data_IF_946941873853
#
_entry.id   IF_946941873853
#
_cell.length_a   1.000
_cell.length_b   1.000
_cell.length_c   1.000
_cell.angle_alpha   90.00
_cell.angle_beta   90.00
_cell.angle_gamma   90.00
#
_symmetry.space_group_name_H-M   'P 1'
#
loop_
_entity.id
_entity.type
_entity.pdbx_description
1 polymer ?
#
# COMPACT_ATOMS: atom_id res chain seq x y z
N UNK A 1 25.45 -4.45 -13.77
CA UNK A 1 25.32 -2.89 -13.86
C UNK A 1 24.85 -2.69 -12.50
N UNK A 2 25.28 -1.77 -11.93
CA UNK A 2 24.19 -0.77 -10.87
C UNK A 2 22.82 -0.02 -11.20
N UNK A 3 22.16 0.11 -10.20
CA UNK A 3 21.00 0.58 -10.23
C UNK A 3 21.24 2.28 -11.28
N UNK A 4 21.82 3.06 -10.69
CA UNK A 4 22.70 4.25 -10.64
C UNK A 4 23.16 4.41 -11.80
N UNK A 5 23.82 3.26 -12.67
CA UNK A 5 24.56 3.46 -14.12
C UNK A 5 23.70 3.40 -15.12
N UNK A 6 22.29 2.16 -14.90
CA UNK A 6 20.95 2.44 -15.05
C UNK A 6 20.22 3.11 -15.82
N UNK A 7 20.02 4.09 -14.37
CA UNK A 7 19.58 5.52 -14.93
C UNK A 7 20.49 5.94 -15.64
N UNK A 8 21.45 6.66 -15.07
CA UNK A 8 22.49 7.22 -15.82
C UNK A 8 22.32 6.98 -17.91
N UNK A 9 22.42 5.82 -18.10
CA UNK A 9 22.37 5.72 -19.00
C UNK A 9 21.13 5.39 -19.85
N UNK A 10 19.69 5.92 -19.21
CA UNK A 10 18.31 5.88 -19.43
C UNK A 10 18.21 7.27 -19.95
N UNK A 11 19.11 8.64 -18.27
CA UNK A 11 19.12 9.90 -19.04
C UNK A 11 19.69 10.32 -20.30
N UNK A 12 20.87 9.81 -20.29
CA UNK A 12 21.65 10.03 -21.57
C UNK A 12 21.40 9.87 -22.63
N UNK A 13 19.94 8.95 -22.72
CA UNK A 13 19.74 8.02 -24.21
C UNK A 13 18.48 9.05 -24.10
N UNK A 14 17.63 9.69 -23.31
CA UNK A 14 16.55 10.47 -23.84
C UNK A 14 17.05 11.88 -23.96
N UNK A 15 15.78 12.04 -25.46
CA UNK A 15 16.11 13.27 -26.39
C UNK A 15 16.49 14.56 -25.19
N UNK A 16 15.82 14.68 -23.83
CA UNK A 16 16.17 15.91 -23.11
C UNK A 16 17.19 15.70 -22.19
N UNK A 17 17.60 14.97 -22.03
CA UNK A 17 18.82 14.25 -21.12
C UNK A 17 18.38 14.31 -19.81
N UNK A 18 16.81 13.89 -19.46
CA UNK A 18 16.21 13.65 -18.31
C UNK A 18 14.99 13.14 -18.37
N UNK A 19 14.92 12.21 -17.08
CA UNK A 19 13.19 11.27 -17.63
C UNK A 19 12.65 11.92 -16.22
N UNK A 20 11.04 11.45 -16.09
CA UNK A 20 10.27 12.19 -15.59
C UNK A 20 10.25 11.66 -13.99
N UNK A 21 10.26 12.00 -13.02
CA UNK A 21 10.43 11.67 -11.55
C UNK A 21 9.65 10.17 -11.43
N UNK A 22 8.74 10.08 -12.16
CA UNK A 22 7.60 8.68 -11.76
C UNK A 22 8.57 7.51 -12.57
N UNK A 23 9.33 7.91 -13.61
CA UNK A 23 10.39 6.72 -14.46
C UNK A 23 12.10 6.77 -13.21
N UNK A 24 12.39 7.84 -12.43
CA UNK A 24 12.98 7.33 -12.24
C UNK A 24 13.38 6.72 -11.02
N UNK A 25 11.93 6.88 -10.08
CA UNK A 25 11.30 6.54 -8.96
C UNK A 25 10.75 4.51 -9.76
N UNK A 26 10.19 4.39 -10.43
CA UNK A 26 10.14 3.24 -11.22
C UNK A 26 11.68 2.43 -11.09
N UNK A 27 12.57 2.51 -11.84
CA UNK A 27 13.45 1.99 -11.81
C UNK A 27 14.22 2.17 -10.43
N UNK A 28 14.34 3.17 -9.73
CA UNK A 28 14.68 2.92 -8.54
C UNK A 28 14.37 1.72 -7.31
N UNK A 29 13.16 1.73 -7.70
CA UNK A 29 12.64 0.49 -6.75
C UNK A 29 12.21 -0.38 -6.94
N UNK A 30 11.93 -0.80 -8.56
CA UNK A 30 11.03 -2.16 -9.51
C UNK A 30 12.01 -2.74 -10.50
N UNK A 31 13.19 -1.63 -11.31
CA UNK A 31 14.51 -2.50 -11.98
C UNK A 31 14.68 -3.95 -11.73
N UNK A 32 14.51 -4.82 -12.18
CA UNK A 32 15.15 -6.40 -11.98
C UNK A 32 16.61 -6.25 -11.80
N UNK A 33 17.50 -5.16 -12.35
CA UNK A 33 18.71 -5.30 -11.72
C UNK A 33 19.11 -4.28 -10.66
N UNK A 34 18.57 -4.30 -9.86
CA UNK A 34 18.84 -3.31 -8.18
C UNK A 34 18.40 -3.03 -8.08
N UNK A 35 16.78 -2.57 -8.53
CA UNK A 35 15.51 -2.06 -7.37
C UNK A 35 15.82 -2.66 -6.17
N UNK A 36 15.37 -1.30 -5.75
CA UNK A 36 15.03 -0.87 -3.88
C UNK A 36 13.98 -2.88 -3.27
N UNK A 37 12.83 -2.88 -4.37
CA UNK A 37 12.19 -3.86 -4.00
C UNK A 37 12.64 -5.20 -4.57
N UNK A 38 13.27 -5.67 -5.76
CA UNK A 38 13.49 -6.81 -6.18
C UNK A 38 15.28 -7.20 -5.68
N UNK A 39 15.78 -5.94 -4.44
CA UNK A 39 16.87 -6.49 -4.47
C UNK A 39 16.65 -7.89 -3.18
N UNK A 40 17.67 -8.92 -2.65
CA UNK A 40 17.12 -9.71 -1.84
C UNK A 40 17.54 -9.24 -0.51
N UNK A 41 18.52 -8.38 0.33
CA UNK A 41 18.29 -7.67 1.41
C UNK A 41 16.89 -8.01 2.03
N UNK A 42 17.02 -7.74 3.19
CA UNK A 42 15.51 -7.99 4.49
C UNK A 42 15.48 -5.72 4.17
N UNK A 43 13.69 -6.01 4.20
CA UNK A 43 13.18 -4.36 4.06
C UNK A 43 12.44 -3.93 4.92
N UNK A 44 11.59 -5.03 5.94
CA UNK A 44 10.52 -4.58 6.94
C UNK A 44 11.49 -5.45 8.00
N UNK A 45 11.10 -4.99 9.29
CA UNK A 45 11.59 -6.03 10.34
C UNK A 45 13.09 -4.95 10.80
N UNK A 46 13.39 -5.47 12.36
CA UNK A 46 14.28 -4.97 13.08
C UNK A 46 15.38 -4.77 11.78
N UNK A 47 16.08 -5.66 10.98
CA UNK A 47 17.39 -5.84 10.29
C UNK A 47 17.10 -5.23 8.87
N UNK A 48 15.53 -4.22 8.91
CA UNK A 48 15.01 -3.93 7.66
C UNK A 48 15.66 -2.43 8.09
N UNK A 49 14.54 -1.85 6.94
CA UNK A 49 14.83 -0.05 6.83
C UNK A 49 13.30 0.24 7.57
N UNK A 50 12.27 -0.01 7.54
CA UNK A 50 11.01 0.46 7.95
C UNK A 50 10.19 -0.39 8.89
N UNK A 51 9.16 -0.40 9.68
CA UNK A 51 8.20 -1.22 10.48
C UNK A 51 6.79 -1.34 9.81
N UNK A 52 6.25 -1.81 9.56
CA UNK A 52 4.77 -1.84 9.24
C UNK A 52 3.92 -2.14 10.37
N UNK A 53 2.79 -1.94 10.06
CA UNK A 53 1.46 -2.02 10.72
C UNK A 53 1.21 -3.91 11.03
N UNK A 54 1.57 -4.17 9.71
CA UNK A 54 1.42 -5.61 9.81
C UNK A 54 2.88 -6.63 10.69
N UNK A 55 4.04 -5.85 11.13
CA UNK A 55 5.31 -6.31 11.86
C UNK A 55 5.06 -6.12 13.15
N UNK A 56 4.14 -4.98 13.71
CA UNK A 56 4.17 -4.60 14.65
C UNK A 56 3.81 -5.79 15.96
N UNK A 57 2.79 -6.21 16.05
CA UNK A 57 1.97 -7.67 16.28
C UNK A 57 1.01 -7.91 15.73
N UNK A 58 0.59 -9.68 16.28
CA UNK A 58 -0.66 -10.05 15.18
C UNK A 58 -1.81 -10.17 15.18
N UNK A 59 -1.61 -8.84 16.57
CA UNK A 59 -3.29 -8.28 16.72
C UNK A 59 -3.24 -7.18 15.66
N UNK A 60 -2.88 -6.80 14.96
CA UNK A 60 -3.58 -5.95 13.40
C UNK A 60 -4.06 -7.30 12.73
N UNK A 61 -3.06 -8.25 11.94
CA UNK A 61 -3.34 -9.05 11.55
C UNK A 61 -5.14 -10.09 11.63
N UNK A 62 -4.68 -10.01 13.87
CA UNK A 62 -6.20 -10.99 13.91
C UNK A 62 -7.52 -9.77 13.65
N UNK A 63 -7.05 -8.87 13.80
CA UNK A 63 -8.73 -7.76 13.82
C UNK A 63 -9.00 -7.98 12.52
N UNK A 64 -7.58 -7.81 11.38
CA UNK A 64 -8.42 -7.97 10.36
C UNK A 64 -8.99 -9.49 9.30
N UNK A 65 -8.27 -10.35 10.07
CA UNK A 65 -8.98 -11.84 9.88
C UNK A 65 -10.55 -11.67 10.10
N UNK A 66 -10.96 -11.27 11.47
CA UNK A 66 -12.20 -11.41 12.23
C UNK A 66 -13.21 -10.25 11.07
N UNK A 67 -12.78 -9.48 10.30
CA UNK A 67 -13.47 -8.49 9.38
C UNK A 67 -13.45 -9.07 7.94
N UNK A 68 -12.82 -9.91 7.76
CA UNK A 68 -12.56 -10.70 6.27
C UNK A 68 -13.47 -12.00 6.68
N UNK A 69 -13.93 -12.26 7.98
CA UNK A 69 -14.46 -13.40 8.52
C UNK A 69 -15.51 -13.14 8.60
N UNK A 70 -16.01 -11.83 8.93
CA UNK A 70 -17.16 -11.41 8.35
C UNK A 70 -17.90 -11.16 7.62
N UNK A 71 -16.93 -10.51 6.65
CA UNK A 71 -17.43 -10.02 5.24
C UNK A 71 -17.75 -11.78 4.68
N UNK A 72 -17.00 -12.35 4.62
CA UNK A 72 -16.70 -14.09 4.02
C UNK A 72 -18.74 -14.40 4.29
N UNK A 73 -18.58 -14.12 5.63
CA UNK A 73 -20.38 -14.72 5.91
C UNK A 73 -21.23 -14.02 5.71
N UNK A 74 -21.42 -12.48 5.44
CA UNK A 74 -22.14 -11.76 4.38
C UNK A 74 -22.26 -11.72 3.21
N UNK A 75 -21.03 -12.35 2.80
CA UNK A 75 -20.90 -12.65 1.86
C UNK A 75 -21.65 -14.33 0.71
N UNK A 76 -21.89 -14.96 1.65
CA UNK A 76 -22.60 -16.44 1.98
C UNK A 76 -21.87 -17.06 0.70
N UNK A 77 -20.75 -17.25 0.56
CA UNK A 77 -19.25 -17.71 0.08
C UNK A 77 -19.12 -19.08 0.30
N UNK A 78 -19.31 -20.16 -0.30
CA UNK A 78 -18.66 -21.64 0.08
C UNK A 78 -17.22 -21.52 -0.13
N UNK A 79 -16.55 -21.33 -1.01
CA UNK A 79 -15.06 -21.47 -1.07
C UNK A 79 -14.50 -19.78 -1.34
N UNK A 80 -14.60 -19.30 -0.39
CA UNK A 80 -14.20 -17.37 -0.25
C UNK A 80 -12.26 -17.15 -0.72
N UNK A 81 -12.19 -16.32 -1.51
CA UNK A 81 -10.84 -15.61 -1.07
C UNK A 81 -10.55 -14.79 -0.57
N UNK A 82 -8.80 -15.22 -0.13
CA UNK A 82 -8.48 -14.02 0.44
C UNK A 82 -7.35 -13.75 -0.65
N UNK A 83 -7.24 -12.35 -1.10
CA UNK A 83 -6.55 -12.08 -1.86
C UNK A 83 -5.49 -10.51 -0.95
N UNK A 84 -4.34 -10.80 -1.37
CA UNK A 84 -3.17 -10.17 -0.75
C UNK A 84 -2.20 -9.56 -1.36
N UNK A 85 -2.09 -8.17 -1.78
CA UNK A 85 -1.28 -7.63 -2.64
C UNK A 85 -0.03 -6.82 -1.91
N UNK A 86 0.79 -7.19 -2.54
CA UNK A 86 2.19 -6.36 -1.64
C UNK A 86 2.50 -7.16 -0.04
N UNK A 87 1.98 -8.72 -0.09
CA UNK A 87 2.29 -8.98 1.03
C UNK A 87 3.77 -8.97 1.76
N UNK A 88 4.62 -8.40 1.24
CA UNK A 88 6.21 -8.40 1.93
C UNK A 88 6.26 -10.02 2.02
N UNK A 89 6.94 -10.36 3.73
CA UNK A 89 7.07 -11.22 4.04
C UNK A 89 6.26 -12.36 4.57
N UNK A 90 5.01 -12.37 3.81
CA UNK A 90 3.63 -12.90 4.13
C UNK A 90 3.36 -13.25 5.71
N UNK A 91 3.89 -12.04 6.62
CA UNK A 91 3.40 -12.34 7.68
C UNK A 91 2.14 -12.17 7.98
N UNK A 92 1.88 -11.18 7.64
CA UNK A 92 0.01 -10.61 7.99
C UNK A 92 -0.70 -11.70 7.26
N UNK A 93 -0.78 -12.22 5.73
CA UNK A 93 -1.42 -13.31 5.67
C UNK A 93 -0.96 -14.60 6.86
N UNK A 94 -0.01 -15.10 7.13
CA UNK A 94 0.12 -16.58 8.29
C UNK A 94 -0.67 -16.04 9.66
N UNK A 95 -0.56 -14.49 10.27
CA UNK A 95 -0.91 -14.46 11.47
C UNK A 95 -2.65 -14.29 10.88
N UNK A 96 -2.95 -13.98 9.74
CA UNK A 96 -4.71 -14.10 9.25
C UNK A 96 -5.28 -15.58 9.30
N UNK A 97 -4.42 -16.36 8.45
CA UNK A 97 -4.58 -17.94 8.44
C UNK A 97 -5.18 -18.35 9.09
N UNK A 98 -3.83 -18.22 10.27
CA UNK A 98 -4.19 -18.72 11.86
C UNK A 98 -5.08 -18.28 12.70
N UNK A 99 -6.09 -17.02 12.41
CA UNK A 99 -6.94 -16.56 13.23
C UNK A 99 -8.27 -16.99 12.63
N UNK A 100 -8.36 -16.63 11.14
CA UNK A 100 -9.11 -17.80 10.48
C UNK A 100 -9.45 -19.08 10.82
N UNK A 101 -8.63 -19.88 10.58
CA UNK A 101 -9.03 -20.81 10.82
C UNK A 101 -9.48 -21.19 12.48
N UNK A 102 -9.34 -20.51 13.40
CA UNK A 102 -9.78 -20.44 14.78
C UNK A 102 -10.74 -20.27 14.80
N UNK A 103 -11.28 -19.19 13.79
CA UNK A 103 -12.63 -18.30 14.10
C UNK A 103 -13.73 -18.78 13.22
N UNK A 104 -13.27 -19.31 11.99
CA UNK A 104 -14.27 -19.73 10.76
C UNK A 104 -13.73 -21.38 10.56
N UNK A 105 -13.74 -22.16 11.09
CA UNK A 105 -12.57 -23.14 10.44
C UNK A 105 -13.59 -23.86 8.98
N UNK A 106 -14.59 -23.36 9.31
CA UNK A 106 -15.46 -23.87 7.98
C UNK A 106 -15.03 -23.76 6.70
N UNK A 107 -15.14 -22.45 7.10
CA UNK A 107 -14.54 -21.57 5.78
C UNK A 107 -13.21 -21.88 5.54
N UNK A 108 -12.16 -21.84 6.22
CA UNK A 108 -10.93 -21.71 6.29
C UNK A 108 -10.51 -22.99 5.63
N UNK A 109 -11.43 -24.05 5.93
CA UNK A 109 -11.47 -25.64 5.02
C UNK A 109 -11.06 -25.30 3.17
N UNK A 110 -11.88 -24.63 3.10
CA UNK A 110 -11.89 -24.65 1.44
C UNK A 110 -12.13 -23.40 1.11
N UNK A 111 -11.20 -22.70 1.90
CA UNK A 111 -10.59 -21.13 1.23
C UNK A 111 -9.51 -21.07 0.16
N UNK A 112 -9.56 -20.11 -0.57
CA UNK A 112 -8.21 -19.82 -1.30
C UNK A 112 -7.32 -18.91 -1.18
N UNK A 113 -6.12 -18.90 -0.80
CA UNK A 113 -5.05 -17.54 -0.87
C UNK A 113 -4.44 -17.31 -2.37
N UNK A 114 -4.64 -16.29 -2.25
CA UNK A 114 -4.14 -15.49 -4.22
C UNK A 114 -2.92 -14.41 -2.93
N UNK A 115 -1.92 -14.68 -3.59
CA UNK A 115 -0.86 -13.83 -3.33
C UNK A 115 -0.34 -12.96 -4.31
N UNK A 116 -0.20 -11.72 -4.56
CA UNK A 116 0.25 -11.24 -6.07
C UNK A 116 1.61 -10.53 -5.33
N UNK A 117 2.37 -10.93 -5.79
CA UNK A 117 4.44 -10.15 -5.23
C UNK A 117 4.91 -10.33 -6.44
N UNK A 118 4.91 -8.89 -6.80
CA UNK A 118 6.41 -9.11 -7.80
C UNK A 118 7.68 -9.41 -7.51
N UNK A 119 8.30 -9.12 -6.19
CA UNK A 119 9.88 -9.70 -5.94
C UNK A 119 10.08 -11.19 -5.59
N UNK A 120 10.71 -11.72 -6.28
CA UNK A 120 10.73 -13.04 -6.07
C UNK A 120 11.40 -13.68 -4.78
N UNK A 121 11.97 -12.46 -4.12
CA UNK A 121 12.69 -12.74 -2.62
C UNK A 121 11.78 -12.67 -1.71
N UNK A 122 11.01 -11.59 -1.94
CA UNK A 122 9.43 -11.94 -1.00
C UNK A 122 8.49 -13.24 -0.98
N UNK A 123 8.67 -13.12 -2.32
CA UNK A 123 7.95 -14.49 -2.51
C UNK A 123 8.71 -15.60 -1.89
N UNK A 124 9.77 -15.84 -2.34
CA UNK A 124 10.32 -16.81 -1.33
C UNK A 124 9.93 -17.17 0.55
N UNK A 125 10.05 -15.60 0.65
CA UNK A 125 9.77 -15.58 2.19
C UNK A 125 8.26 -15.90 2.72
N UNK A 126 7.30 -15.35 1.80
CA UNK A 126 5.97 -15.96 1.63
C UNK A 126 5.81 -17.00 1.59
N UNK A 127 6.35 -18.12 0.64
CA UNK A 127 6.36 -19.64 0.48
C UNK A 127 6.50 -20.10 2.13
N UNK A 128 7.80 -19.35 2.65
CA UNK A 128 8.27 -19.95 3.52
C UNK A 128 7.70 -19.76 4.72
N UNK A 129 7.10 -18.68 5.36
CA UNK A 129 6.61 -18.08 5.96
C UNK A 129 5.25 -19.00 6.00
N UNK A 130 4.48 -19.37 4.64
CA UNK A 130 3.29 -20.17 4.58
C UNK A 130 3.17 -21.99 4.71
N UNK A 131 4.27 -21.82 5.03
CA UNK A 131 4.71 -23.47 4.74
C UNK A 131 3.58 -24.47 5.13
N UNK A 132 3.06 -24.06 6.36
CA UNK A 132 2.08 -24.93 7.29
C UNK A 132 0.93 -24.46 7.51
N UNK A 133 0.18 -23.78 6.40
CA UNK A 133 -0.82 -23.75 6.17
C UNK A 133 -1.43 -24.90 5.45
N UNK A 134 -2.51 -24.66 5.43
CA UNK A 134 -3.39 -26.20 4.98
C UNK A 134 -4.48 -25.36 4.04
N UNK A 135 -4.16 -24.39 2.80
CA UNK A 135 -5.02 -24.22 2.38
C UNK A 135 -4.53 -23.97 1.07
N UNK A 136 -4.96 -24.11 -0.45
CA UNK A 136 -4.92 -23.51 -1.24
C UNK A 136 -4.35 -22.33 -1.69
N UNK A 137 -3.19 -22.11 -2.11
CA UNK A 137 -2.41 -21.25 -2.54
C UNK A 137 -1.74 -21.14 -3.75
N UNK A 138 -2.27 -19.49 -4.11
CA UNK A 138 -1.76 -18.94 -5.41
C UNK A 138 -1.32 -17.91 -5.55
N UNK A 139 0.29 -18.40 -6.14
CA UNK A 139 1.03 -16.67 -6.69
C UNK A 139 1.16 -16.17 -7.99
N UNK A 140 0.73 -14.98 -7.92
CA UNK A 140 0.96 -13.95 -9.15
C UNK A 140 1.93 -13.23 -9.35
N UNK A 141 2.72 -12.85 -10.33
CA UNK A 141 3.97 -11.54 -10.58
C UNK A 141 3.59 -10.40 -10.46
N UNK A 142 2.44 -10.43 -10.81
CA UNK A 142 1.39 -9.06 -10.69
C UNK A 142 -0.37 -9.17 -11.11
N UNK A 143 -0.68 -8.32 -10.05
CA UNK A 143 -2.14 -7.97 -10.53
C UNK A 143 -2.83 -7.92 -11.98
N UNK A 144 -2.48 -8.01 -13.21
CA UNK A 144 -2.92 -7.49 -14.00
C UNK A 144 -3.01 -9.10 -14.88
N UNK A 145 -1.73 -10.55 -13.97
CA UNK A 145 -1.58 -11.77 -14.60
C UNK A 145 -2.85 -12.12 -13.58
N UNK A 146 -2.98 -11.94 -12.14
CA UNK A 146 -3.73 -12.50 -11.42
C UNK A 146 -5.30 -12.00 -12.08
N UNK A 147 -5.49 -10.99 -12.56
CA UNK A 147 -7.23 -10.79 -13.18
C UNK A 147 -7.08 -11.28 -14.34
N UNK A 148 -5.79 -11.61 -15.32
CA UNK A 148 -6.32 -12.21 -16.70
C UNK A 148 -6.46 -14.18 -16.23
N UNK A 149 -5.95 -14.17 -15.04
CA UNK A 149 -6.02 -15.95 -15.02
C UNK A 149 -7.00 -16.38 -14.29
N UNK A 150 -7.78 -15.49 -13.27
CA UNK A 150 -8.47 -16.10 -11.92
C UNK A 150 -9.99 -14.79 -11.86
N UNK A 151 -10.52 -15.10 -11.50
CA UNK A 151 -11.71 -14.28 -10.86
C UNK A 151 -12.27 -14.63 -9.44
N UNK A 152 -12.40 -14.13 -8.69
CA UNK A 152 -12.73 -14.30 -7.39
C UNK A 152 -13.64 -13.66 -6.65
N UNK A 153 -14.13 -14.72 -5.52
CA UNK A 153 -15.11 -14.10 -4.14
C UNK A 153 -14.77 -13.87 -3.27
N UNK A 154 -14.78 -12.53 -2.72
CA UNK A 154 -14.21 -12.51 -1.36
C UNK A 154 -13.50 -11.52 -1.06
N UNK A 155 -12.35 -11.20 -0.65
CA UNK A 155 -12.03 -10.13 -0.03
C UNK A 155 -10.41 -9.88 -0.81
N UNK A 156 -10.06 -8.73 -1.65
CA UNK A 156 -8.82 -7.87 -1.85
C UNK A 156 -8.54 -7.60 -0.63
N UNK A 157 -7.00 -7.73 -0.25
CA UNK A 157 -6.87 -6.69 0.76
C UNK A 157 -5.33 -6.41 0.02
N UNK A 158 -5.09 -5.03 0.57
CA UNK A 158 -3.54 -4.03 0.68
C UNK A 158 -3.28 -3.45 1.60
N UNK A 159 -2.01 -3.63 2.49
CA UNK A 159 -1.67 -3.03 3.52
C UNK A 159 -0.11 -2.50 2.91
N UNK A 160 0.15 -0.77 2.88
CA UNK A 160 1.14 -0.54 2.30
C UNK A 160 1.89 -0.62 1.18
N UNK A 161 0.55 -0.77 0.08
CA UNK A 161 1.33 -1.00 -1.29
C UNK A 161 0.98 -0.03 -2.23
N UNK A 162 0.39 0.97 -2.25
CA UNK A 162 0.00 2.31 -3.09
C UNK A 162 0.86 3.13 -2.98
N UNK A 163 1.46 3.58 -1.58
CA UNK A 163 2.33 4.19 -1.26
C UNK A 163 3.78 4.49 -2.31
N UNK A 164 4.03 2.96 -2.60
CA UNK A 164 4.85 2.62 -3.17
C UNK A 164 5.27 2.96 -4.51
N UNK A 165 3.98 3.18 -5.10
CA UNK A 165 3.80 2.92 -6.60
C UNK A 165 4.79 4.26 -6.75
N UNK A 166 5.02 4.18 -8.20
CA UNK A 166 5.99 5.24 -8.82
C UNK A 166 4.74 6.76 -9.02
N UNK A 167 5.16 7.59 -8.91
CA UNK A 167 4.35 9.30 -9.09
C UNK A 167 4.98 9.79 -10.00
N UNK A 168 4.27 10.74 -10.30
CA UNK A 168 4.86 12.14 -11.60
C UNK A 168 4.88 13.05 -10.14
N UNK A 169 5.86 14.10 -10.32
CA UNK A 169 5.64 15.28 -8.96
C UNK A 169 5.60 16.79 -10.24
N UNK A 170 4.70 17.09 -9.92
CA UNK A 170 3.95 18.52 -10.33
C UNK A 170 4.32 19.56 -9.51
N UNK A 171 4.68 20.62 -9.71
CA UNK A 171 5.15 22.04 -9.35
C UNK A 171 4.64 23.15 -9.84
N UNK A 172 3.51 23.53 -9.37
CA UNK A 172 3.07 24.91 -9.62
C UNK A 172 3.88 26.09 -9.90
N UNK A 173 3.81 26.85 -11.29
CA UNK A 173 4.73 27.60 -11.56
C UNK A 173 3.43 29.04 -11.43
N UNK A 174 4.45 30.29 -12.20
CA UNK A 174 3.40 31.32 -12.40
C UNK A 174 2.81 30.89 -13.52
N UNK A 175 3.17 30.43 -14.70
CA UNK A 175 2.66 29.65 -15.93
C UNK A 175 1.81 28.43 -16.05
N UNK A 176 1.99 28.00 -15.32
CA UNK A 176 0.88 26.85 -14.89
C UNK A 176 1.54 25.71 -14.68
N UNK A 177 1.28 24.64 -14.06
CA UNK A 177 1.95 23.23 -13.67
C UNK A 177 3.30 22.90 -14.57
N UNK A 178 4.19 22.51 -14.16
CA UNK A 178 5.81 22.16 -14.49
C UNK A 178 5.83 20.57 -14.07
N UNK A 179 6.36 19.56 -14.84
CA UNK A 179 6.92 18.41 -14.39
C UNK A 179 7.85 18.34 -13.85
N UNK A 180 8.53 17.55 -12.63
CA UNK A 180 9.55 17.54 -12.13
C UNK A 180 10.34 16.37 -12.95
N UNK A 181 11.55 16.59 -13.65
CA UNK A 181 12.31 15.27 -14.08
C UNK A 181 13.69 15.35 -13.87
N UNK A 182 13.86 13.92 -13.73
CA UNK A 182 15.58 14.06 -13.44
C UNK A 182 16.59 14.11 -14.11
N UNK A 183 17.57 14.86 -13.93
CA UNK A 183 19.08 14.62 -14.87
C UNK A 183 20.38 14.51 -13.88
N UNK A 184 21.30 14.05 -15.00
CA UNK A 184 22.49 13.91 -13.98
C UNK A 184 22.82 15.65 -13.30
N UNK A 185 23.82 15.54 -12.46
CA UNK A 185 24.72 16.85 -12.39
C UNK A 185 25.71 16.53 -10.97
N UNK A 186 26.98 16.70 -11.50
CA UNK A 186 28.16 16.67 -9.90
C UNK A 186 28.25 15.62 -9.63
N UNK A 187 28.06 14.32 -10.30
CA UNK A 187 27.99 12.88 -10.08
C UNK A 187 27.18 12.04 -9.34
N UNK A 188 26.24 13.18 -9.23
CA UNK A 188 24.43 12.58 -8.68
C UNK A 188 23.51 12.55 -9.63
N UNK A 189 22.23 12.80 -9.04
CA UNK A 189 21.05 13.60 -10.02
C UNK A 189 20.56 14.72 -9.35
N UNK A 190 19.91 15.81 -10.26
CA UNK A 190 19.20 16.54 -9.69
C UNK A 190 17.77 16.84 -10.56
N UNK A 191 17.13 17.98 -9.76
CA UNK A 191 15.74 18.23 -10.71
C UNK A 191 15.98 19.07 -11.68
N UNK A 192 15.34 19.00 -12.72
CA UNK A 192 14.70 20.03 -13.77
C UNK A 192 13.30 20.13 -14.15
N UNK A 193 12.41 21.62 -14.47
CA UNK A 193 10.94 21.20 -14.42
C UNK A 193 10.88 21.73 -15.95
N UNK A 194 10.19 20.39 -16.51
CA UNK A 194 10.05 19.92 -17.85
C UNK A 194 8.66 20.74 -18.09
N UNK A 195 8.17 20.08 -19.19
CA UNK A 195 6.77 19.83 -19.89
C UNK A 195 6.53 19.06 -19.56
N UNK A 196 4.75 19.09 -18.66
CA UNK A 196 3.78 17.79 -18.13
C UNK A 196 3.78 16.64 -19.04
N UNK A 197 4.33 15.93 -18.78
CA UNK A 197 4.21 14.45 -19.32
C UNK A 197 2.33 14.23 -20.13
N UNK A 198 1.82 13.57 -20.90
CA UNK A 198 0.25 13.26 -21.39
C UNK A 198 -0.25 12.45 -20.25
N UNK A 199 0.74 11.60 -19.27
CA UNK A 199 -0.67 10.88 -18.28
C UNK A 199 0.02 11.81 -16.95
N UNK A 200 0.43 12.92 -16.90
CA UNK A 200 0.18 13.73 -15.52
C UNK A 200 -0.21 14.53 -16.41
N UNK A 201 -0.72 15.24 -17.08
CA UNK A 201 -1.46 15.92 -17.99
C UNK A 201 -2.87 15.89 -17.53
N UNK A 202 -3.63 14.21 -17.78
CA UNK A 202 -4.52 13.64 -17.95
C UNK A 202 -4.95 13.49 -16.36
N UNK A 203 -4.22 13.55 -15.19
CA UNK A 203 -4.56 13.31 -13.93
C UNK A 203 -4.72 15.06 -13.30
N UNK A 204 -3.75 15.94 -13.70
CA UNK A 204 -4.30 17.23 -13.39
C UNK A 204 -5.15 18.24 -14.09
N UNK A 205 -6.33 17.17 -14.45
CA UNK A 205 -7.83 18.07 -14.44
C UNK A 205 -8.20 18.18 -13.55
N UNK A 206 -8.56 16.91 -12.45
CA UNK A 206 -9.18 17.01 -11.53
C UNK A 206 -8.13 18.18 -10.22
N UNK A 207 -7.31 18.74 -10.60
CA UNK A 207 -6.94 18.98 -9.21
C UNK A 207 -6.87 20.52 -9.40
N UNK A 208 -7.61 21.72 -8.41
CA UNK A 208 -7.45 22.48 -8.41
C UNK A 208 -6.29 23.50 -8.30
N UNK A 209 -7.12 24.29 -9.98
CA UNK A 209 -5.88 25.61 -10.77
C UNK A 209 -5.68 26.77 -9.55
N UNK A 210 -6.39 26.76 -8.53
CA UNK A 210 -6.47 27.82 -7.25
C UNK A 210 -5.11 27.53 -6.49
N UNK A 211 -4.37 26.67 -6.25
CA UNK A 211 -2.86 26.15 -5.55
C UNK A 211 -2.13 27.01 -5.84
N UNK A 212 -1.13 27.28 -4.68
CA UNK A 212 -0.33 28.51 -4.42
C UNK A 212 0.80 28.19 -5.39
N UNK A 213 1.58 29.42 -5.70
CA UNK A 213 2.75 29.04 -6.78
C UNK A 213 3.97 28.31 -5.41
N UNK A 214 4.78 27.61 -6.44
CA UNK A 214 5.87 27.12 -5.57
C UNK A 214 5.40 25.52 -4.72
N UNK A 215 4.05 24.82 -5.02
CA UNK A 215 3.64 24.17 -4.52
C UNK A 215 3.87 22.70 -5.36
N UNK A 216 4.66 21.99 -4.70
CA UNK A 216 4.26 20.45 -5.29
C UNK A 216 3.63 19.68 -4.80
N UNK A 217 2.59 18.61 -5.72
CA UNK A 217 1.86 17.68 -5.54
C UNK A 217 2.91 16.27 -6.41
N UNK A 218 2.11 15.15 -5.46
CA UNK A 218 2.34 13.85 -5.90
C UNK A 218 1.26 13.08 -6.81
N UNK A 219 1.36 12.36 -8.20
CA UNK A 219 0.79 11.91 -8.96
C UNK A 219 1.08 10.73 -8.87
N UNK A 220 -0.11 10.08 -8.97
CA UNK A 220 0.02 8.45 -9.58
C UNK A 220 -0.96 8.29 -10.30
N UNK A 221 -0.31 8.26 -11.72
CA UNK A 221 -1.17 7.94 -13.14
C UNK A 221 -1.53 6.54 -13.15
N UNK A 222 -0.62 5.61 -12.35
CA UNK A 222 -1.37 4.16 -12.57
C UNK A 222 -2.45 3.49 -12.09
N UNK A 223 -3.76 4.61 -10.98
CA UNK A 223 -4.49 4.37 -10.55
C UNK A 223 -6.00 3.79 -11.04
N UNK A 224 -5.95 4.42 -11.87
CA UNK A 224 -6.93 4.17 -12.91
C UNK A 224 -7.06 2.84 -13.46
N UNK A 225 -5.87 2.37 -13.88
CA UNK A 225 -5.77 1.11 -15.07
C UNK A 225 -5.62 0.04 -13.35
N UNK A 226 -4.74 0.16 -12.33
CA UNK A 226 -4.77 -0.34 -10.98
C UNK A 226 -6.10 -1.04 -10.64
N UNK A 227 -7.23 -0.08 -10.47
CA UNK A 227 -8.57 0.19 -9.52
C UNK A 227 -8.95 -0.89 -10.85
N UNK A 228 -8.95 -0.68 -12.22
CA UNK A 228 -9.69 -1.52 -13.48
C UNK A 228 -9.04 -3.31 -13.19
N UNK A 229 -7.98 -3.52 -13.12
CA UNK A 229 -7.25 -4.31 -12.73
C UNK A 229 -7.47 -5.60 -11.25
N UNK A 230 -8.32 -4.72 -10.29
CA UNK A 230 -8.18 -5.40 -9.08
C UNK A 230 -10.28 -5.22 -9.25
N UNK A 231 -11.18 -4.79 -10.24
CA UNK A 231 -12.22 -5.15 -10.45
C UNK A 231 -12.48 -6.20 -10.89
N UNK A 232 -11.44 -6.31 -12.20
CA UNK A 232 -11.51 -7.31 -13.06
C UNK A 232 -11.17 -8.83 -12.34
N UNK A 233 -10.15 -8.51 -10.53
CA UNK A 233 -10.32 -10.06 -10.69
C UNK A 233 -11.19 -10.03 -9.71
N UNK A 234 -11.81 -9.25 -8.66
CA UNK A 234 -13.33 -9.18 -8.08
C UNK A 234 -14.21 -9.40 -8.99
N UNK A 235 -14.76 -10.42 -8.85
CA UNK A 235 -16.02 -10.88 -9.28
C UNK A 235 -17.16 -10.76 -8.54
N UNK A 236 -17.08 -10.75 -7.09
CA UNK A 236 -17.92 -9.99 -6.27
C UNK A 236 -16.98 -10.22 -4.70
N UNK A 237 -17.64 -9.33 -4.07
CA UNK A 237 -16.89 -8.69 -2.71
C UNK A 237 -16.49 -7.87 -2.56
N UNK A 238 -15.08 -7.41 -1.53
CA UNK A 238 -14.77 -6.42 -0.96
C UNK A 238 -13.21 -6.21 -1.28
N UNK A 239 -12.92 -4.85 -1.39
CA UNK A 239 -11.38 -4.30 -1.68
C UNK A 239 -11.18 -3.59 -0.43
N UNK A 240 -9.82 -3.96 0.57
CA UNK A 240 -9.84 -3.36 1.84
C UNK A 240 -8.38 -2.88 1.32
N UNK A 241 -8.19 -1.49 1.74
CA UNK A 241 -7.25 -0.88 1.35
C UNK A 241 -6.52 -0.19 2.69
N UNK A 242 -5.32 -0.12 2.71
CA UNK A 242 -4.64 0.47 4.20
C UNK A 242 -3.48 1.23 3.60
N UNK A 243 -3.16 2.21 3.86
CA UNK A 243 -2.33 2.62 3.36
C UNK A 243 -2.20 4.41 4.33
N UNK A 244 -1.27 5.11 4.01
CA UNK A 244 -1.31 6.21 4.52
C UNK A 244 -1.52 7.19 3.74
N UNK A 245 -2.03 8.08 3.69
CA UNK A 245 -2.41 9.11 3.14
C UNK A 245 -3.87 9.73 3.20
N UNK A 246 -4.70 10.82 2.59
CA UNK A 246 -5.77 11.39 3.07
C UNK A 246 -6.60 11.78 1.23
N UNK A 247 -7.52 12.68 1.83
CA UNK A 247 -8.05 12.98 0.55
C UNK A 247 -7.42 14.15 -0.44
N UNK A 248 -8.10 14.30 -1.34
CA UNK A 248 -6.91 15.38 -2.18
C UNK A 248 -6.90 16.76 -1.49
N UNK A 249 -7.85 17.69 -0.84
CA UNK A 249 -7.79 18.58 0.09
C UNK A 249 -7.17 18.63 0.79
N UNK A 250 -7.39 17.49 1.68
CA UNK A 250 -5.76 17.59 2.80
C UNK A 250 -4.31 17.29 2.36
N UNK A 251 -4.03 16.41 1.24
CA UNK A 251 -2.93 16.46 0.54
C UNK A 251 -2.39 17.50 -0.02
N UNK A 252 -3.23 18.20 -0.77
CA UNK A 252 -3.00 19.51 -1.57
C UNK A 252 -3.06 20.82 -0.70
N UNK A 253 -3.40 20.69 0.64
CA UNK A 253 -3.41 21.64 1.44
C UNK A 253 -2.01 22.39 1.51
N UNK A 254 -2.82 24.38 1.07
CA UNK A 254 -1.45 25.07 0.99
C UNK A 254 0.17 24.98 1.38
N UNK A 255 -0.43 24.51 3.34
CA UNK A 255 0.53 24.73 4.43
C UNK A 255 1.11 23.20 3.72
N UNK A 256 1.45 22.43 2.64
CA UNK A 256 2.30 20.93 2.23
C UNK A 256 2.56 20.91 1.27
N UNK A 257 3.53 22.87 1.13
CA UNK A 257 4.33 22.87 0.00
C UNK A 257 5.18 22.11 -0.92
N UNK A 258 5.84 20.66 -0.21
CA UNK A 258 6.71 20.51 -0.90
C UNK A 258 6.41 19.00 -0.85
N UNK A 259 4.59 18.89 -1.31
CA UNK A 259 3.80 17.72 -1.16
C UNK A 259 4.67 16.35 0.02
N UNK A 260 4.55 15.21 0.04
CA UNK A 260 4.63 14.08 0.39
C UNK A 260 5.86 13.01 0.24
N UNK A 261 6.57 13.53 -0.29
CA UNK A 261 7.90 12.43 -0.89
C UNK A 261 8.65 12.36 0.40
N UNK A 262 8.86 11.03 0.97
CA UNK A 262 8.98 10.55 2.05
C UNK A 262 10.45 9.24 1.59
N UNK A 263 11.83 9.00 1.90
CA UNK A 263 12.58 8.16 2.02
C UNK A 263 12.57 7.53 2.86
N UNK A 264 13.06 6.02 2.90
CA UNK A 264 13.55 5.35 4.33
C UNK A 264 14.63 4.39 3.70
N UNK A 265 15.53 4.45 4.87
CA UNK A 265 16.69 3.57 4.89
C UNK A 265 17.19 3.45 6.00
N UNK A 266 17.16 2.43 7.11
CA UNK A 266 17.75 2.19 8.48
C UNK A 266 16.97 2.69 9.47
N UNK A 267 15.78 2.41 9.80
CA UNK A 267 14.74 3.36 10.25
C UNK A 267 15.20 4.76 10.08
N UNK A 268 15.32 5.58 9.27
CA UNK A 268 15.96 6.95 9.26
C UNK A 268 15.44 7.09 8.07
N UNK A 269 13.86 8.23 8.30
CA UNK A 269 13.80 9.08 7.34
C UNK A 269 13.77 10.12 6.74
N UNK A 270 13.69 10.36 5.64
CA UNK A 270 14.51 11.70 4.76
C UNK A 270 13.47 12.16 3.54
N UNK A 271 13.83 13.29 2.83
CA UNK A 271 13.39 13.52 2.08
C UNK A 271 14.07 13.79 0.73
N UNK A 272 15.18 13.28 0.45
CA UNK A 272 16.29 13.76 -0.53
C UNK A 272 16.20 11.99 -1.18
N UNK A 273 15.02 11.80 -2.26
CA UNK A 273 15.59 10.46 -2.94
C UNK A 273 16.43 10.06 -3.91
N UNK A 274 17.26 11.01 -4.34
CA UNK A 274 18.17 11.15 -5.23
C UNK A 274 19.75 10.61 -4.39
N UNK A 275 19.91 10.53 -3.31
CA UNK A 275 20.76 9.47 -2.47
C UNK A 275 20.69 8.18 -2.37
N UNK A 276 21.73 7.59 -2.14
CA UNK A 276 21.56 5.50 -1.82
C UNK A 276 20.52 4.90 -2.88
N UNK A 277 20.29 5.47 -4.01
CA UNK A 277 19.28 5.32 -5.64
C UNK A 277 19.81 3.37 -5.23
N UNK A 278 18.39 2.89 -5.26
CA UNK A 278 18.19 1.14 -4.99
C UNK A 278 18.21 0.71 -3.50
N UNK A 279 18.67 1.57 -2.96
CA UNK A 279 19.14 1.14 -1.54
C UNK A 279 18.88 2.03 -0.50
N UNK A 280 17.18 2.39 -0.98
CA UNK A 280 16.23 3.12 0.47
C UNK A 280 15.00 3.01 -0.52
N UNK A 281 14.14 2.55 0.54
CA UNK A 281 12.46 3.32 -0.38
C UNK A 281 12.43 4.71 -0.31
N UNK A 282 11.41 4.65 -1.61
CA UNK A 282 10.63 5.93 -1.72
C UNK A 282 9.34 5.84 -1.85
N UNK A 283 8.42 6.70 -0.98
CA UNK A 283 7.24 6.57 -0.97
C UNK A 283 6.63 7.81 -0.78
N UNK A 284 5.09 8.20 -1.65
CA UNK A 284 4.42 9.35 -1.56
C UNK A 284 3.01 8.68 -0.66
N UNK A 285 2.38 9.84 -0.25
CA UNK A 285 0.76 9.36 1.01
C UNK A 285 -0.37 9.19 -0.53
N UNK A 286 -1.14 8.18 -0.10
CA UNK A 286 -1.76 8.02 -1.56
C UNK A 286 -2.87 9.07 -1.21
N UNK A 287 -3.52 9.16 -2.72
CA UNK A 287 -4.00 10.44 -3.31
C UNK A 287 -5.79 9.44 -2.50
N UNK A 288 -6.96 9.67 -1.70
CA UNK A 288 -7.70 8.26 -1.61
C UNK A 288 -8.71 8.95 -2.41
N UNK A 289 -9.00 10.60 -2.48
CA UNK A 289 -9.80 10.59 -3.61
C UNK A 289 -9.99 10.33 -4.95
N UNK A 290 -8.58 10.07 -5.67
CA UNK A 290 -8.37 9.70 -6.62
C UNK A 290 -8.32 8.25 -6.37
N UNK A 291 -7.92 7.46 -5.60
CA UNK A 291 -8.07 5.72 -5.47
C UNK A 291 -9.84 5.48 -5.60
N UNK A 292 -10.58 6.70 -4.78
CA UNK A 292 -12.32 6.10 -4.81
C UNK A 292 -12.72 6.13 -6.30
N UNK A 293 -12.46 7.22 -6.74
CA UNK A 293 -12.84 7.71 -7.80
C UNK A 293 -12.71 6.41 -8.56
N UNK A 294 -11.02 6.43 -9.15
CA UNK A 294 -10.73 5.00 -9.99
C UNK A 294 -11.61 3.68 -9.49
N UNK A 295 -11.51 3.37 -8.54
CA UNK A 295 -12.46 2.14 -8.07
C UNK A 295 -13.93 2.43 -8.69
N UNK A 296 -14.75 3.69 -8.19
CA UNK A 296 -15.91 3.60 -8.73
C UNK A 296 -15.99 3.93 -10.53
N UNK A 297 -15.31 4.35 -11.13
CA UNK A 297 -15.36 3.60 -12.95
C UNK A 297 -14.95 2.72 -12.95
N UNK A 298 -13.94 1.85 -11.96
CA UNK A 298 -13.94 0.42 -12.72
C UNK A 298 -15.70 -0.46 -11.99
N UNK A 299 -16.42 0.28 -11.72
CA UNK A 299 -17.68 -0.66 -10.56
C UNK A 299 -17.38 -1.05 -8.90
N UNK A 300 -16.55 -0.53 -8.70
CA UNK A 300 -16.16 -0.46 -7.22
C UNK A 300 -16.85 0.33 -6.39
N UNK A 301 -17.96 -0.09 -5.90
CA UNK A 301 -18.63 0.72 -4.32
C UNK A 301 -18.04 1.31 -3.25
N UNK A 302 -17.73 2.80 -3.42
CA UNK A 302 -16.85 2.99 -1.89
C UNK A 302 -18.27 2.55 -0.74
N UNK A 303 -17.75 1.71 -0.04
CA UNK A 303 -18.40 1.44 1.46
C UNK A 303 -18.41 2.53 2.83
N UNK A 304 -16.86 2.18 2.73
CA UNK A 304 -16.51 3.40 3.85
C UNK A 304 -14.90 3.70 3.85
N UNK A 305 -14.80 4.86 3.73
CA UNK A 305 -13.46 5.69 4.22
C UNK A 305 -13.01 6.53 5.57
N UNK A 306 -12.10 5.92 6.58
CA UNK A 306 -11.88 6.73 7.65
C UNK A 306 -10.47 6.37 7.98
N UNK A 307 -10.06 6.74 8.88
CA UNK A 307 -8.58 6.54 9.89
C UNK A 307 -8.64 5.38 10.18
N UNK A 308 -7.43 4.57 10.64
CA UNK A 308 -6.74 3.07 11.12
C UNK A 308 -7.47 3.16 12.37
N UNK A 309 -7.26 4.05 13.36
CA UNK A 309 -7.72 4.14 14.48
C UNK A 309 -8.89 3.39 15.16
N UNK A 310 -9.79 4.43 13.80
CA UNK A 310 -11.74 4.07 13.92
C UNK A 310 -12.14 3.30 13.64
N UNK A 311 -11.40 2.55 12.17
CA UNK A 311 -11.61 1.07 11.50
C UNK A 311 -11.48 0.04 12.65
N UNK A 312 -9.99 -0.12 13.62
CA UNK A 312 -9.92 -1.16 13.85
C UNK A 312 -10.50 -1.08 15.64
N UNK A 313 -10.80 0.00 16.09
CA UNK A 313 -11.81 0.52 17.38
C UNK A 313 -13.06 -0.26 17.17
N UNK A 314 -14.01 -0.07 15.80
CA UNK A 314 -14.79 -0.51 15.34
C UNK A 314 -15.18 -2.13 14.99
N UNK A 315 -13.94 -2.68 14.81
CA UNK A 315 -13.82 -3.85 14.01
C UNK A 315 -13.46 -4.73 15.50
N UNK A 316 -13.45 -4.68 16.89
CA UNK A 316 -13.47 -4.90 18.00
C UNK A 316 -11.79 -4.75 18.64
N UNK A 317 -10.53 -4.17 17.81
CA UNK A 317 -9.15 -4.47 18.63
C UNK A 317 -9.33 -4.17 19.86
N UNK A 318 -10.05 -3.52 20.69
CA UNK A 318 -10.17 -2.86 22.42
C UNK A 318 -10.37 -4.30 22.78
N UNK A 319 -11.39 -5.41 22.36
CA UNK A 319 -11.79 -6.55 22.74
C UNK A 319 -10.58 -7.65 22.94
N UNK A 320 -9.47 -6.96 22.19
CA UNK A 320 -8.65 -8.07 22.06
C UNK A 320 -7.08 -7.86 23.13
N UNK A 321 -7.68 -6.72 24.20
CA UNK A 321 -6.96 -6.43 24.94
C UNK A 321 -6.92 -7.43 26.25
N UNK A 322 -5.95 -7.86 26.81
CA UNK A 322 -5.53 -8.63 27.90
C UNK A 322 -5.53 -8.37 29.24
N UNK A 323 -5.67 -8.60 30.71
CA UNK A 323 -5.81 -8.24 31.89
C UNK A 323 -4.30 -8.94 32.15
N UNK A 324 -3.73 -8.21 32.54
CA UNK A 324 -2.44 -8.72 33.26
C UNK A 324 -2.09 -8.44 34.59
N UNK A 325 -1.29 -8.83 35.12
CA UNK A 325 -0.50 -8.75 36.52
C UNK A 325 1.12 -8.41 36.97
N UNK A 326 1.36 -8.57 34.96
CA UNK A 326 2.95 -8.84 34.60
C UNK A 326 3.40 -7.22 35.41
N UNK A 327 4.48 -7.30 35.51
CA UNK A 327 5.38 -5.92 35.61
C UNK A 327 6.47 -5.63 35.19
N UNK A 328 7.21 -6.93 33.96
CA UNK A 328 8.21 -7.17 33.09
C UNK A 328 7.14 -6.45 31.76
N UNK A 329 8.03 -4.95 30.62
CA UNK A 329 7.57 -4.94 30.07
C UNK A 329 8.04 -5.65 28.25
N UNK A 330 9.20 -6.63 28.50
CA UNK A 330 10.17 -7.14 28.07
C UNK A 330 9.61 -8.21 27.81
N UNK A 331 9.15 -9.34 28.44
CA UNK A 331 9.32 -10.39 28.60
C UNK A 331 7.87 -10.94 28.35
N UNK A 332 6.56 -10.08 29.56
CA UNK A 332 5.24 -10.42 28.97
C UNK A 332 4.63 -10.14 27.74
N UNK A 333 3.84 -10.96 27.58
CA UNK A 333 3.09 -11.11 25.97
C UNK A 333 1.79 -10.24 25.67
N UNK A 334 1.34 -10.40 27.12
CA UNK A 334 0.17 -9.49 27.46
C UNK A 334 -0.04 -8.30 27.26
N UNK A 335 1.36 -7.94 28.27
CA UNK A 335 2.32 -5.78 28.13
C UNK A 335 2.39 -5.82 26.98
N UNK A 336 2.72 -6.70 26.08
CA UNK A 336 3.60 -6.57 24.48
C UNK A 336 2.14 -6.27 23.77
N UNK A 337 0.97 -6.95 23.83
CA UNK A 337 -0.02 -6.66 22.60
C UNK A 337 -0.69 -6.04 23.05
N UNK A 338 -1.04 -5.68 24.32
CA UNK A 338 -1.58 -4.63 24.86
C UNK A 338 -1.19 -2.55 24.36
N UNK A 339 0.76 -2.78 24.67
CA UNK A 339 1.52 -1.80 23.88
C UNK A 339 1.32 -1.56 22.26
N UNK A 340 1.27 -3.24 21.52
CA UNK A 340 1.14 -2.92 20.11
C UNK A 340 -0.44 -2.65 19.90
N UNK A 341 -1.59 -2.78 20.69
CA UNK A 341 -3.36 -1.91 20.14
C UNK A 341 -2.79 -0.23 20.95
N UNK A 342 -2.22 -0.32 21.98
CA UNK A 342 -2.10 1.33 22.23
C UNK A 342 -1.58 2.16 20.88
N UNK A 343 -0.28 1.79 20.22
CA UNK A 343 0.76 1.72 19.12
C UNK A 343 -0.52 2.21 17.39
N UNK A 344 -1.02 1.20 17.56
CA UNK A 344 -1.66 1.17 16.42
C UNK A 344 -3.05 2.01 16.63
N UNK A 345 -3.69 2.56 17.46
CA UNK A 345 -5.12 3.63 18.31
C UNK A 345 -4.14 4.68 18.11
N UNK A 346 -3.09 4.91 18.54
CA UNK A 346 -2.11 6.48 18.57
C UNK A 346 -2.82 7.54 17.89
N UNK A 347 -3.46 8.45 18.17
CA UNK A 347 -4.10 9.63 17.01
C UNK A 347 -2.47 10.40 16.10
N UNK A 348 -1.66 10.11 17.13
CA UNK A 348 -0.08 11.27 16.62
C UNK A 348 0.80 10.06 16.14
N UNK A 349 0.44 8.72 15.92
CA UNK A 349 1.37 7.60 15.31
C UNK A 349 0.42 6.69 14.21
N UNK A 350 0.35 5.51 13.87
CA UNK A 350 0.18 4.70 12.85
C UNK A 350 -1.46 5.05 13.04
N UNK A 351 -2.14 5.11 14.34
CA UNK A 351 -3.43 5.74 13.87
C UNK A 351 -4.26 6.56 13.42
N UNK A 352 -3.44 7.73 13.41
CA UNK A 352 -3.89 8.96 13.03
C UNK A 352 -3.16 9.14 10.80
N UNK A 353 -1.75 8.31 10.68
CA UNK A 353 -1.61 8.68 9.60
C UNK A 353 -2.11 7.51 8.64
N UNK A 354 -2.57 6.78 8.62
CA UNK A 354 -3.18 5.39 7.91
C UNK A 354 -4.65 5.95 7.39
N UNK A 355 -4.99 5.63 6.91
CA UNK A 355 -6.55 5.16 6.14
C UNK A 355 -7.28 3.82 6.03
N UNK A 356 -8.40 3.82 5.94
CA UNK A 356 -8.90 2.48 5.52
C UNK A 356 -10.09 2.66 4.84
N UNK A 357 -9.88 2.34 3.42
CA UNK A 357 -10.72 1.98 2.02
C UNK A 357 -11.34 0.95 2.18
N UNK A 358 -12.46 0.78 2.34
CA UNK A 358 -13.42 -0.52 1.83
C UNK A 358 -14.83 -0.56 0.52
N UNK A 359 -14.16 -1.09 -0.27
CA UNK A 359 -14.89 -0.91 -1.54
C UNK A 359 -15.57 -2.06 -1.59
N UNK A 360 -16.74 -2.33 -2.58
CA UNK A 360 -17.18 -3.94 -2.62
C UNK A 360 -17.57 -3.35 -4.23
N UNK A 361 -17.86 -4.44 -4.75
CA UNK A 361 -18.44 -5.16 -6.05
C UNK A 361 -19.48 -6.11 -5.90
N UNK A 362 -20.57 -6.00 -6.78
CA UNK A 362 -21.88 -7.15 -6.63
C UNK A 362 -22.50 -7.26 -5.24
N UNK A 363 -21.88 -6.87 -4.38
CA UNK A 363 -22.37 -6.73 -3.03
C UNK A 363 -23.88 -6.23 -2.49
N UNK A 364 -25.06 -6.75 -2.09
CA UNK A 364 -26.34 -5.94 -1.96
C UNK A 364 -26.07 -5.03 -0.43
N UNK A 365 -26.86 -3.78 -0.90
CA UNK A 365 -27.34 -2.54 -0.12
C UNK A 365 -27.10 -2.99 0.97
N UNK A 366 -26.34 -2.28 2.27
CA UNK A 366 -27.19 -2.05 3.66
C UNK A 366 -26.53 -3.15 4.13
N UNK A 367 -25.44 -4.30 3.85
CA UNK A 367 -24.67 -5.10 4.28
C UNK A 367 -24.18 -4.88 5.83
N UNK A 368 -24.75 -5.31 6.78
CA UNK A 368 -24.09 -5.24 8.18
C UNK A 368 -23.07 -5.31 8.27
N UNK A 369 -21.92 -4.46 8.02
CA UNK A 369 -20.64 -5.18 8.60
C UNK A 369 -20.53 -4.01 9.68
N UNK A 370 -19.87 -4.41 10.87
CA UNK A 370 -19.79 -4.02 12.26
C UNK A 370 -18.69 -2.65 12.31
N UNK A 371 -17.48 -2.50 11.22
CA UNK A 371 -17.11 -1.09 10.77
C UNK A 371 -17.59 -0.18 10.35
N UNK A 372 -18.74 -0.36 9.63
CA UNK A 372 -19.85 0.86 8.64
C UNK A 372 -20.83 1.31 9.85
N UNK A 373 -20.93 2.47 9.37
CA UNK A 373 -22.14 3.24 10.36
C UNK A 373 -23.65 2.58 11.03
#
# INVERSE_FOLDING_TARGET
>A
MTITSIIRDEIRNHPRRAIPFARFMELALYHPEGGYYTSTRPKVGRDGDFFTSATVHPVFAETLADVVAEMWRTGGWTSPALVEIGGGTGALSGHMLRRLRETVPELYRDMRLVLIETSPYHRQLQEEALRGAEVEKRWYSSLREAAAAEGVEGVILSNEWLDAFPVHVAEKTADGWREVWVTEADGGFAEVLGEVTPALAACLRDVDKSLPRGMRIEVNSAMEQTAADVSRLLRQGYVLTVDYGDVQEELYHPARKRGTLMCYRRHQAHDNPYVHVGEQDITAHVNFSAWMRAGERAGLKTLAYMRQDRFLIKSGLLEKAVAHADTDPFTSQAMKRNRAIQQLIYPGGLGGLFRVLVQAKGMPDGVPLRFLP
#
